data_IF_533916181890
#
_entry.id   IF_533916181890
#
_cell.length_a   1.000
_cell.length_b   1.000
_cell.length_c   1.000
_cell.angle_alpha   90.00
_cell.angle_beta   90.00
_cell.angle_gamma   90.00
#
_symmetry.space_group_name_H-M   'P 1'
#
loop_
_entity.id
_entity.type
_entity.pdbx_description
1 polymer ?
#
# COMPACT_ATOMS: atom_id res chain seq x y z
N UNK A 1 -4.02 -15.24 18.62
CA UNK A 1 -4.01 -13.83 18.40
C UNK A 1 -4.08 -13.19 17.41
N UNK A 2 -5.20 -12.54 16.21
CA UNK A 2 -5.65 -12.08 14.97
C UNK A 2 -4.63 -11.06 14.67
N UNK A 3 -4.19 -10.85 13.63
CA UNK A 3 -3.54 -9.86 12.81
C UNK A 3 -4.14 -8.44 12.52
N UNK A 4 -3.61 -7.69 11.95
CA UNK A 4 -4.10 -6.06 11.70
C UNK A 4 -3.43 -5.72 11.14
N UNK A 5 -3.51 -5.19 9.83
CA UNK A 5 -2.52 -4.23 8.47
C UNK A 5 -3.68 -3.21 8.12
N UNK A 6 -2.92 -2.62 7.44
CA UNK A 6 -3.65 -1.58 6.58
C UNK A 6 -2.84 -0.94 5.30
N UNK A 7 -3.75 -0.75 4.53
CA UNK A 7 -3.48 -0.25 3.03
C UNK A 7 -4.03 0.98 2.95
N UNK A 8 -3.13 1.90 2.52
CA UNK A 8 -3.34 3.17 2.02
C UNK A 8 -3.82 3.29 0.49
N UNK A 9 -4.54 3.49 0.06
CA UNK A 9 -4.92 3.87 -1.47
C UNK A 9 -4.91 5.61 -1.62
N UNK A 10 -4.28 5.93 -2.79
CA UNK A 10 -4.98 7.04 -3.40
C UNK A 10 -4.15 7.36 -5.25
N UNK A 11 -4.88 8.24 -5.63
CA UNK A 11 -4.87 8.44 -7.00
C UNK A 11 -3.30 8.50 -7.53
N UNK A 12 -3.12 8.00 -8.66
CA UNK A 12 -1.77 8.65 -8.95
C UNK A 12 -1.90 9.44 -10.50
N UNK A 13 -2.14 10.13 -9.95
CA UNK A 13 -2.07 11.93 -10.27
C UNK A 13 -0.83 12.73 -9.74
N UNK A 14 -0.42 13.90 -10.35
CA UNK A 14 1.06 14.66 -10.31
C UNK A 14 0.72 14.79 -8.77
N UNK A 15 -0.04 14.83 -7.60
CA UNK A 15 0.04 15.27 -6.48
C UNK A 15 0.33 13.66 -5.96
N UNK A 16 -0.23 12.92 -6.32
CA UNK A 16 0.39 11.63 -6.02
C UNK A 16 1.33 10.62 -6.44
N UNK A 17 1.87 11.17 -7.22
CA UNK A 17 3.17 10.81 -7.79
C UNK A 17 4.19 11.62 -7.05
N UNK A 18 4.07 12.90 -6.44
CA UNK A 18 5.05 13.98 -5.62
C UNK A 18 4.96 12.84 -4.11
N UNK A 19 3.96 12.67 -3.49
CA UNK A 19 3.64 12.12 -2.49
C UNK A 19 4.35 10.14 -2.62
N UNK A 20 4.08 9.47 -3.54
CA UNK A 20 4.38 8.46 -4.09
C UNK A 20 6.79 8.98 -3.66
N UNK A 21 7.11 9.45 -4.36
CA UNK A 21 8.25 9.80 -4.79
C UNK A 21 8.91 10.30 -3.33
N UNK A 22 8.03 10.95 -2.87
CA UNK A 22 8.97 11.70 -1.22
C UNK A 22 9.21 10.36 -0.08
N UNK A 23 8.02 9.46 -0.27
CA UNK A 23 8.15 8.00 0.88
C UNK A 23 8.53 6.62 -0.04
N UNK A 24 8.38 6.77 -1.68
CA UNK A 24 8.56 5.19 -2.10
C UNK A 24 9.87 5.07 -2.16
N UNK A 25 11.64 5.83 -1.89
CA UNK A 25 12.77 4.77 -1.54
C UNK A 25 12.69 4.42 0.55
N UNK A 26 11.88 4.75 0.76
CA UNK A 26 11.77 4.74 2.41
C UNK A 26 11.38 2.69 2.89
N UNK A 27 12.74 2.94 3.52
CA UNK A 27 12.25 0.71 3.87
C UNK A 27 11.44 0.89 4.78
N UNK A 28 10.56 -0.38 4.87
CA UNK A 28 9.60 -0.57 5.63
C UNK A 28 8.17 0.05 5.18
N UNK A 29 7.87 0.68 4.20
CA UNK A 29 6.70 0.55 3.90
C UNK A 29 6.93 0.26 2.30
N UNK A 30 5.62 -0.60 1.74
CA UNK A 30 5.76 -1.20 0.68
C UNK A 30 4.56 -0.12 -0.33
N UNK A 31 5.10 0.82 -1.15
CA UNK A 31 4.60 1.62 -2.17
C UNK A 31 4.64 1.25 -3.49
N UNK A 32 3.32 0.93 -4.35
CA UNK A 32 3.57 0.34 -5.84
C UNK A 32 1.94 1.27 -6.52
N UNK A 33 1.84 1.29 -8.02
CA UNK A 33 1.02 1.18 -8.33
C UNK A 33 -0.11 -0.03 -8.79
N UNK A 34 -1.76 -0.11 -8.46
CA UNK A 34 -2.06 -0.62 -9.32
C UNK A 34 -3.64 -0.15 -10.21
N UNK A 35 -4.24 -0.88 -10.41
CA UNK A 35 -5.15 -0.44 -11.59
C UNK A 35 -6.81 -1.30 -10.52
N UNK A 36 -7.26 -0.10 -10.49
CA UNK A 36 -8.51 -0.39 -9.81
C UNK A 36 -9.81 0.20 -10.57
N UNK A 37 -11.36 -0.10 -10.00
CA UNK A 37 -12.24 0.46 -10.44
C UNK A 37 -13.14 0.97 -9.37
N UNK A 38 -13.48 1.96 -9.96
CA UNK A 38 -13.87 3.37 -8.86
C UNK A 38 -15.46 3.40 -8.90
N UNK A 39 -16.02 3.77 -8.60
CA UNK A 39 -17.62 3.74 -9.02
C UNK A 39 -17.50 5.92 -9.23
N UNK A 40 -17.65 6.03 -10.48
CA UNK A 40 -17.88 7.63 -10.43
C UNK A 40 -19.33 7.94 -10.86
N UNK A 41 -19.74 8.96 -10.68
CA UNK A 41 -20.78 10.30 -10.59
C UNK A 41 -21.50 10.25 -12.12
N UNK A 42 -22.12 9.85 -12.62
CA UNK A 42 -22.77 9.99 -14.64
C UNK A 42 -23.93 10.32 -14.37
N UNK A 43 -24.34 11.41 -14.31
CA UNK A 43 -25.89 12.14 -14.04
C UNK A 43 -26.55 11.41 -13.10
N UNK A 44 -27.30 10.61 -12.99
CA UNK A 44 -27.93 10.15 -12.00
C UNK A 44 -27.60 8.78 -11.14
N UNK A 45 -26.53 8.22 -12.17
CA UNK A 45 -26.29 6.85 -11.81
C UNK A 45 -24.89 7.08 -11.70
N UNK A 46 -24.06 5.50 -10.55
CA UNK A 46 -22.66 5.43 -10.52
C UNK A 46 -21.96 4.41 -11.44
N UNK A 47 -20.84 4.30 -12.14
CA UNK A 47 -20.34 3.53 -12.91
C UNK A 47 -18.81 3.45 -12.86
N UNK A 48 -18.55 2.05 -13.11
CA UNK A 48 -17.25 1.64 -13.10
C UNK A 48 -16.40 2.59 -13.74
N UNK A 49 -15.23 3.25 -13.33
CA UNK A 49 -13.77 4.00 -13.84
C UNK A 49 -12.88 3.17 -13.62
N UNK A 50 -12.01 2.71 -14.49
CA UNK A 50 -10.47 2.31 -14.34
C UNK A 50 -9.81 3.62 -14.02
N UNK A 51 -9.12 3.66 -12.87
CA UNK A 51 -8.63 4.33 -12.74
C UNK A 51 -7.10 3.68 -11.88
N UNK A 52 -6.00 4.27 -12.03
CA UNK A 52 -4.62 3.69 -11.61
C UNK A 52 -4.53 4.53 -10.26
N UNK A 53 -3.63 4.03 -9.05
CA UNK A 53 -3.64 4.50 -8.01
C UNK A 53 -2.95 3.77 -7.63
N UNK A 54 -1.82 4.84 -6.68
CA UNK A 54 -0.73 4.00 -5.69
C UNK A 54 -1.50 3.30 -4.44
N UNK A 55 -0.66 2.56 -3.90
CA UNK A 55 -1.17 2.12 -2.48
C UNK A 55 0.11 2.01 -1.95
N UNK A 56 0.10 1.78 -0.39
CA UNK A 56 0.91 1.38 0.25
C UNK A 56 0.71 0.54 1.39
N UNK A 57 1.19 -0.50 1.07
CA UNK A 57 1.02 -1.23 2.23
C UNK A 57 1.80 -1.73 4.00
N UNK A 58 1.37 -1.46 4.69
CA UNK A 58 1.90 -1.88 6.13
C UNK A 58 1.59 -2.59 6.93
N UNK A 59 2.50 -3.50 7.06
CA UNK A 59 1.82 -4.87 8.22
C UNK A 59 2.85 -4.82 9.34
N UNK A 60 2.83 -5.25 10.30
CA UNK A 60 3.38 -5.51 11.44
C UNK A 60 3.46 -6.95 11.93
N UNK A 61 4.44 -8.00 11.71
CA UNK A 61 4.42 -9.07 12.99
C UNK A 61 5.64 -9.47 13.81
N UNK A 62 5.74 -9.80 14.61
CA UNK A 62 6.66 -10.58 15.58
C UNK A 62 8.05 -11.00 14.96
N UNK A 63 9.12 -10.46 15.06
CA UNK A 63 10.19 -11.11 14.32
C UNK A 63 11.75 -10.79 14.74
N UNK A 64 12.72 -10.71 14.32
CA UNK A 64 14.32 -10.98 14.64
C UNK A 64 14.86 -9.45 15.19
N UNK A 65 14.03 -8.38 14.42
CA UNK A 65 14.71 -6.84 14.57
C UNK A 65 14.05 -5.92 15.62
N UNK A 66 14.66 -5.56 16.74
CA UNK A 66 13.70 -5.66 17.85
C UNK A 66 12.39 -6.37 18.09
N UNK A 67 12.21 -7.38 18.08
CA UNK A 67 11.05 -8.38 18.49
C UNK A 67 10.23 -8.13 16.81
N UNK A 68 10.60 -7.33 15.91
CA UNK A 68 9.69 -7.34 14.84
C UNK A 68 9.63 -7.55 13.21
N UNK A 69 9.06 -7.46 12.40
CA UNK A 69 9.35 -7.82 11.11
C UNK A 69 8.62 -6.72 10.19
N UNK A 70 8.29 -6.55 9.30
CA UNK A 70 7.42 -5.76 8.04
C UNK A 70 7.21 -6.51 6.93
N UNK A 71 6.05 -7.15 6.78
CA UNK A 71 5.61 -7.99 5.71
C UNK A 71 4.78 -7.36 4.70
N UNK A 72 5.03 -7.71 3.62
CA UNK A 72 4.15 -7.13 2.43
C UNK A 72 2.95 -7.92 2.04
N UNK A 73 1.60 -7.65 1.52
CA UNK A 73 0.65 -8.01 1.80
C UNK A 73 0.43 -9.73 1.08
N UNK A 74 1.74 -10.45 0.49
CA UNK A 74 1.75 -12.01 0.43
C UNK A 74 2.34 -12.02 1.50
N UNK A 75 3.24 -12.28 2.15
CA UNK A 75 4.26 -12.20 2.92
C UNK A 75 3.06 -11.98 4.30
N UNK A 76 2.16 -11.54 4.52
CA UNK A 76 0.83 -11.67 5.27
C UNK A 76 0.24 -12.74 4.96
N UNK A 77 -0.37 -12.87 3.89
CA UNK A 77 -1.30 -14.23 3.58
C UNK A 77 -0.85 -15.43 3.88
N UNK A 78 0.73 -15.77 3.33
CA UNK A 78 1.50 -16.26 3.58
C UNK A 78 1.96 -16.96 5.37
N UNK A 79 2.30 -16.16 5.92
CA UNK A 79 2.70 -16.03 7.22
C UNK A 79 1.35 -16.47 8.00
N UNK A 80 0.08 -15.95 7.35
CA UNK A 80 -1.40 -16.47 7.91
C UNK A 80 -1.65 -17.65 7.62
N UNK A 81 -1.65 -18.31 6.45
CA UNK A 81 -1.54 -19.49 6.52
C UNK A 81 -0.48 -20.44 6.73
N UNK A 82 0.64 -20.25 7.23
CA UNK A 82 1.48 -21.26 7.96
C UNK A 82 1.24 -20.98 9.74
N UNK A 83 0.48 -19.89 10.27
CA UNK A 83 -0.01 -19.95 11.67
C UNK A 83 -1.16 -20.27 11.88
N UNK A 84 -2.01 -20.16 10.67
CA UNK A 84 -3.76 -20.52 11.02
C UNK A 84 -4.15 -21.35 12.02
N UNK A 85 -4.75 -21.46 13.37
CA UNK A 85 -5.44 -22.39 14.00
C UNK A 85 -6.23 -23.13 13.09
N UNK A 86 -7.33 -22.84 11.99
CA UNK A 86 -8.28 -23.30 11.26
C UNK A 86 -8.22 -24.73 10.88
N UNK A 87 -9.14 -25.80 11.14
CA UNK A 87 -9.38 -26.57 11.31
C UNK A 87 -8.85 -27.50 9.66
N UNK A 88 -8.10 -28.69 9.80
CA UNK A 88 -7.55 -29.53 8.89
C UNK A 88 -8.90 -30.00 7.82
N UNK A 89 -8.55 -30.15 6.70
CA UNK A 89 -9.28 -30.11 5.81
C UNK A 89 -9.84 -31.37 6.02
N UNK A 90 -11.54 -31.77 6.28
CA UNK A 90 -11.64 -33.28 6.07
C UNK A 90 -11.74 -34.32 5.00
N UNK A 91 -11.13 -35.78 5.45
CA UNK A 91 -10.96 -36.54 4.00
C UNK A 91 -12.03 -36.46 3.14
N UNK A 92 -13.13 -36.60 2.98
CA UNK A 92 -14.24 -35.86 1.95
C UNK A 92 -13.99 -34.54 1.33
N UNK A 93 -13.66 -33.68 1.95
CA UNK A 93 -12.93 -32.26 1.08
C UNK A 93 -12.04 -31.96 0.41
N UNK A 94 -10.80 -33.18 0.99
CA UNK A 94 -9.58 -33.06 -0.35
C UNK A 94 -10.17 -34.19 -1.18
N UNK A 95 -11.12 -35.16 -1.11
CA UNK A 95 -11.28 -35.68 -2.10
C UNK A 95 -12.03 -35.09 -3.47
N UNK A 96 -12.97 -34.49 -2.87
CA UNK A 96 -13.72 -33.59 -3.42
C UNK A 96 -13.05 -32.72 -4.47
N UNK A 97 -12.02 -32.18 -3.71
CA UNK A 97 -11.23 -31.24 -4.13
C UNK A 97 -10.00 -31.33 -5.03
N UNK A 98 -9.40 -32.66 -4.52
CA UNK A 98 -8.39 -33.02 -5.39
C UNK A 98 -7.80 -34.87 -6.10
N UNK A 99 -9.53 -35.21 -6.06
CA UNK A 99 -9.62 -36.47 -6.46
C UNK A 99 -9.03 -37.38 -5.43
N UNK A 100 -8.64 -38.73 -5.94
CA UNK A 100 -8.37 -40.24 -5.68
C UNK A 100 -6.63 -40.45 -5.76
N UNK A 101 -6.28 -38.77 -6.27
CA UNK A 101 -4.63 -39.04 -6.59
C UNK A 101 -3.94 -38.57 -5.24
N UNK A 102 -2.42 -38.73 -5.08
CA UNK A 102 -1.63 -38.42 -4.26
C UNK A 102 -1.83 -36.27 -4.03
N UNK A 103 -1.79 -36.35 -3.01
CA UNK A 103 -2.64 -35.02 -2.44
C UNK A 103 -0.80 -34.10 -3.08
N UNK A 104 -1.22 -32.73 -3.55
CA UNK A 104 -0.01 -32.16 -3.85
C UNK A 104 0.95 -31.76 -2.19
N UNK A 105 2.22 -32.08 -2.10
CA UNK A 105 2.80 -31.38 -0.86
C UNK A 105 3.02 -29.85 -0.51
N UNK A 106 2.67 -29.05 -1.82
CA UNK A 106 2.08 -27.62 -1.60
C UNK A 106 0.94 -27.55 -0.79
N UNK A 107 -0.14 -28.19 -0.12
CA UNK A 107 -0.96 -27.79 0.50
C UNK A 107 -1.03 -28.66 1.78
N UNK A 108 0.07 -29.17 1.89
CA UNK A 108 0.59 -29.87 3.38
C UNK A 108 1.38 -28.67 4.32
N UNK A 109 1.23 -28.07 5.56
CA UNK A 109 2.01 -27.29 6.24
C UNK A 109 1.77 -28.05 7.63
N UNK A 110 2.71 -27.15 8.41
CA UNK A 110 3.37 -27.78 10.12
C UNK A 110 2.45 -26.50 10.71
N UNK A 111 1.10 -26.53 12.01
CA UNK A 111 0.88 -25.79 12.32
C UNK A 111 1.61 -25.77 13.82
N UNK A 112 2.36 -24.77 14.41
CA UNK A 112 2.55 -24.67 15.78
C UNK A 112 2.31 -23.47 16.42
N UNK A 113 0.72 -24.43 17.49
CA UNK A 113 0.00 -23.70 18.41
C UNK A 113 1.12 -23.07 19.17
N UNK A 114 1.16 -21.67 19.70
CA UNK A 114 1.82 -21.59 21.40
C UNK A 114 1.61 -22.32 22.23
N UNK A 115 0.70 -23.40 22.26
CA UNK A 115 0.56 -24.13 23.80
C UNK A 115 0.10 -25.61 22.72
N UNK A 116 0.51 -26.09 21.28
CA UNK A 116 -0.09 -27.15 21.11
C UNK A 116 1.22 -27.50 20.59
N UNK A 117 1.51 -29.27 20.43
CA UNK A 117 2.91 -29.87 19.95
C UNK A 117 2.54 -29.91 18.52
N UNK A 118 3.59 -29.69 17.43
CA UNK A 118 3.86 -29.09 16.33
C UNK A 118 3.27 -30.60 15.21
N UNK A 119 2.25 -30.13 14.73
CA UNK A 119 1.18 -31.08 13.71
C UNK A 119 1.14 -31.00 12.65
N UNK A 120 1.59 -31.42 11.45
CA UNK A 120 1.55 -31.34 10.11
C UNK A 120 -0.41 -31.99 10.07
N UNK A 121 -0.73 -31.06 9.16
CA UNK A 121 -2.31 -30.26 8.61
C UNK A 121 -2.03 -30.35 6.88
N UNK A 122 -3.29 -30.80 6.52
CA UNK A 122 -3.52 -30.91 4.97
C UNK A 122 -4.23 -29.45 4.89
N UNK A 123 -4.28 -28.19 4.59
CA UNK A 123 -4.45 -26.94 4.07
C UNK A 123 -4.96 -26.67 2.36
N UNK A 124 -6.21 -26.09 2.32
CA UNK A 124 -5.59 -25.36 1.22
C UNK A 124 -4.88 -24.24 0.92
N UNK A 125 -3.85 -23.95 0.23
CA UNK A 125 -3.24 -22.90 0.27
C UNK A 125 -3.41 -21.83 -1.21
N UNK A 126 -3.57 -22.17 -1.72
CA UNK A 126 -4.04 -21.62 -2.53
C UNK A 126 -5.48 -21.99 -3.84
N UNK A 127 -6.01 -21.46 -4.25
CA UNK A 127 -7.19 -21.46 -5.44
C UNK A 127 -7.27 -20.41 -6.45
N UNK A 128 -6.65 -21.26 -7.36
CA UNK A 128 -6.52 -20.47 -9.15
C UNK A 128 -8.14 -20.21 -9.53
N UNK A 129 -8.19 -19.03 -9.90
CA UNK A 129 -9.85 -18.73 -10.83
C UNK A 129 -9.20 -18.39 -12.35
N UNK A 130 -8.86 -19.47 -13.20
CA UNK A 130 -8.67 -19.44 -14.38
C UNK A 130 -9.86 -18.36 -15.39
N UNK A 131 -11.09 -18.21 -14.71
CA UNK A 131 -12.09 -17.57 -15.42
C UNK A 131 -11.98 -16.19 -15.30
N UNK A 132 -11.17 -15.77 -14.12
CA UNK A 132 -10.30 -14.49 -13.72
C UNK A 132 -8.97 -13.86 -14.86
N UNK A 133 -8.54 -14.67 -15.31
CA UNK A 133 -7.15 -14.96 -15.91
C UNK A 133 -7.89 -14.49 -17.61
N UNK A 134 -8.80 -15.11 -18.29
CA UNK A 134 -9.05 -14.65 -19.57
C UNK A 134 -9.39 -13.49 -19.66
N UNK A 135 -9.01 -13.37 -20.96
CA UNK A 135 -8.58 -11.83 -21.58
C UNK A 135 -7.67 -10.63 -20.72
N UNK A 136 -7.13 -10.96 -19.58
CA UNK A 136 -6.02 -10.02 -18.53
C UNK A 136 -4.58 -10.50 -18.79
N UNK A 137 -3.72 -9.48 -19.85
CA UNK A 137 -2.87 -9.73 -19.71
C UNK A 137 -1.96 -8.59 -18.88
N UNK A 138 -0.88 -8.88 -18.76
CA UNK A 138 -0.56 -7.71 -17.41
C UNK A 138 0.76 -6.68 -18.38
N UNK A 139 0.53 -6.87 -19.98
CA UNK A 139 1.31 -6.23 -20.62
C UNK A 139 -0.12 -4.89 -21.02
N UNK A 140 -1.26 -5.55 -20.84
CA UNK A 140 -2.32 -4.27 -20.78
C UNK A 140 -2.81 -3.70 -19.56
N UNK A 141 -2.26 -4.02 -18.64
CA UNK A 141 -2.79 -3.43 -17.85
C UNK A 141 -2.11 -2.09 -17.36
N UNK A 142 -3.21 -0.89 -16.89
CA UNK A 142 -2.72 0.41 -16.98
C UNK A 142 -1.64 0.73 -15.84
N UNK A 143 -1.85 0.40 -14.73
CA UNK A 143 -0.93 0.24 -13.50
C UNK A 143 0.76 -0.03 -13.85
N UNK A 144 0.85 -1.59 -14.72
CA UNK A 144 2.19 -2.03 -15.31
C UNK A 144 2.76 -0.99 -16.54
N UNK A 145 1.65 -0.16 -17.31
CA UNK A 145 2.37 0.18 -18.85
C UNK A 145 2.82 1.33 -17.99
N UNK A 146 2.10 2.47 -16.86
CA UNK A 146 2.68 3.67 -16.35
C UNK A 146 4.21 3.52 -15.90
N UNK A 147 4.18 1.93 -14.95
CA UNK A 147 5.37 1.76 -14.59
C UNK A 147 6.90 1.30 -15.37
N UNK A 148 6.10 0.64 -16.17
CA UNK A 148 7.40 0.35 -17.35
C UNK A 148 7.49 1.45 -18.47
N UNK A 149 6.97 2.47 -18.29
CA UNK A 149 7.64 3.43 -19.17
C UNK A 149 7.94 4.61 -18.12
N UNK A 150 7.47 4.41 -17.34
CA UNK A 150 8.76 5.19 -16.79
C UNK A 150 10.48 4.50 -15.81
N UNK A 151 10.52 3.05 -16.34
CA UNK A 151 11.51 2.54 -15.69
C UNK A 151 12.58 2.92 -17.23
N UNK A 152 11.33 2.50 -18.34
CA UNK A 152 12.05 2.74 -19.89
C UNK A 152 13.13 3.93 -19.91
N UNK A 153 12.28 5.17 -19.28
CA UNK A 153 12.37 6.19 -19.50
C UNK A 153 13.69 6.72 -18.75
N UNK A 154 14.00 6.17 -17.44
CA UNK A 154 15.25 6.27 -16.61
C UNK A 154 16.29 5.53 -17.37
N UNK A 155 15.73 4.32 -17.55
CA UNK A 155 17.06 3.76 -18.35
C UNK A 155 17.58 4.17 -19.12
N UNK A 156 17.26 4.78 -20.10
CA UNK A 156 17.20 5.80 -21.39
C UNK A 156 18.05 7.04 -21.00
N UNK A 157 17.73 7.54 -20.11
CA UNK A 157 18.76 8.73 -19.44
C UNK A 157 19.65 8.65 -19.15
N UNK A 158 19.45 7.26 -18.14
CA UNK A 158 21.05 6.85 -17.49
C UNK A 158 21.93 6.41 -18.80
N UNK A 159 21.56 5.59 -19.66
CA UNK A 159 22.28 5.23 -21.33
C UNK A 159 22.88 6.13 -21.42
N UNK A 160 22.22 7.13 -21.74
CA UNK A 160 22.28 8.74 -22.16
C UNK A 160 23.64 9.34 -21.81
N UNK A 161 23.18 9.44 -20.43
CA UNK A 161 24.30 9.92 -19.46
C UNK A 161 26.19 9.52 -19.33
N UNK A 162 25.81 7.74 -19.19
CA UNK A 162 26.93 7.20 -19.51
C UNK A 162 27.34 7.27 -20.84
N UNK A 163 26.75 7.24 -21.95
CA UNK A 163 27.30 7.23 -23.08
C UNK A 163 28.18 9.21 -23.43
N UNK A 164 27.69 9.92 -22.89
CA UNK A 164 28.43 11.27 -22.57
C UNK A 164 29.27 11.42 -22.07
N UNK A 165 29.37 10.90 -20.31
CA UNK A 165 30.67 10.47 -19.71
C UNK A 165 32.06 9.67 -20.32
N UNK A 166 31.35 8.35 -21.31
CA UNK A 166 32.55 7.75 -21.34
C UNK A 166 32.92 8.51 -23.08
N UNK A 167 32.42 9.69 -23.96
CA UNK A 167 33.02 10.14 -24.64
C UNK A 167 33.66 11.37 -24.30
N UNK A 168 33.53 11.83 -22.98
CA UNK A 168 33.70 13.05 -22.49
C UNK A 168 35.61 12.69 -21.65
N UNK A 169 35.22 11.37 -21.10
CA UNK A 169 36.47 10.44 -20.66
C UNK A 169 37.45 9.86 -21.92
N UNK A 170 37.06 9.49 -22.96
CA UNK A 170 37.68 9.20 -23.93
C UNK A 170 38.33 10.76 -24.26
N UNK A 171 37.88 11.36 -25.07
CA UNK A 171 38.09 12.85 -25.29
C UNK A 171 39.17 13.54 -24.47
N UNK A 172 39.44 13.31 -23.22
CA UNK A 172 40.15 13.84 -22.30
C UNK A 172 41.64 12.75 -22.36
N UNK A 173 41.38 11.76 -22.52
CA UNK A 173 42.72 10.36 -22.95
C UNK A 173 43.23 11.09 -24.05
N UNK A 174 42.04 11.25 -25.52
CA UNK A 174 43.23 11.69 -26.45
C UNK A 174 43.67 12.77 -26.63
N UNK A 175 43.03 13.85 -26.27
CA UNK A 175 43.58 15.34 -26.12
C UNK A 175 45.10 15.27 -25.57
N UNK A 176 45.04 14.26 -24.53
CA UNK A 176 46.29 14.35 -23.75
C UNK A 176 47.61 13.99 -24.22
N UNK A 177 47.14 12.60 -24.82
CA UNK A 177 48.12 11.98 -25.50
C UNK A 177 48.22 12.47 -26.88
N UNK A 178 47.84 13.24 -27.44
CA UNK A 178 48.00 13.90 -28.60
C UNK A 178 48.54 15.43 -28.50
N UNK A 179 48.57 15.97 -27.59
CA UNK A 179 49.39 16.86 -26.52
C UNK A 179 48.62 18.38 -26.88
N UNK A 180 47.13 17.98 -27.07
CA UNK A 180 45.63 19.18 -27.27
C UNK A 180 45.32 19.33 -26.41
N UNK A 181 44.94 20.90 -26.58
CA UNK A 181 43.56 20.89 -25.27
C UNK A 181 42.40 20.20 -25.94
N UNK A 182 41.81 19.27 -24.78
CA UNK A 182 40.06 18.92 -24.79
C UNK A 182 39.05 19.34 -25.61
N UNK A 183 38.54 19.05 -26.55
CA UNK A 183 37.07 19.44 -26.54
C UNK A 183 36.21 19.58 -25.49
N UNK A 184 35.83 21.03 -25.28
CA UNK A 184 35.08 21.25 -24.01
C UNK A 184 33.40 21.06 -24.31
N UNK A 185 33.27 20.93 -25.34
CA UNK A 185 32.10 20.94 -26.11
C UNK A 185 31.04 19.65 -25.86
N UNK A 186 32.30 18.29 -25.42
CA UNK A 186 31.47 17.28 -25.10
C UNK A 186 31.25 16.90 -23.64
N UNK A 187 31.67 18.16 -22.93
CA UNK A 187 31.56 18.66 -21.45
C UNK A 187 30.54 17.55 -20.58
N UNK A 188 30.97 16.72 -19.41
CA UNK A 188 30.25 15.94 -18.47
C UNK A 188 30.01 16.89 -17.13
N UNK A 189 29.25 17.55 -16.88
CA UNK A 189 29.48 18.56 -15.79
C UNK A 189 28.82 17.82 -14.42
N UNK A 190 29.26 18.74 -13.61
CA UNK A 190 29.03 17.72 -12.01
C UNK A 190 27.79 17.77 -12.18
N UNK A 191 26.41 18.67 -12.85
CA UNK A 191 25.37 18.01 -12.60
C UNK A 191 24.77 16.99 -13.23
N UNK A 192 25.57 16.59 -14.68
CA UNK A 192 25.50 15.39 -14.96
C UNK A 192 25.64 14.12 -14.09
N UNK A 193 26.88 14.27 -13.27
CA UNK A 193 27.35 13.00 -12.43
C UNK A 193 26.53 13.06 -11.61
N UNK A 194 25.88 14.24 -10.46
CA UNK A 194 24.47 14.20 -9.55
C UNK A 194 23.27 13.72 -10.13
N UNK A 195 23.08 13.80 -11.39
CA UNK A 195 22.01 13.29 -12.07
C UNK A 195 22.15 11.38 -12.27
N UNK A 196 23.06 10.97 -12.76
CA UNK A 196 23.23 9.78 -12.65
C UNK A 196 23.29 9.32 -11.24
N UNK A 197 23.36 9.51 -10.25
CA UNK A 197 23.40 9.13 -9.05
C UNK A 197 21.93 9.40 -8.35
N UNK A 198 21.06 10.13 -8.61
CA UNK A 198 19.61 10.19 -9.13
C UNK A 198 18.79 9.34 -9.50
N UNK A 199 19.40 9.21 -10.75
CA UNK A 199 18.99 7.76 -11.33
C UNK A 199 18.97 6.37 -10.68
N UNK A 200 20.08 5.88 -10.48
CA UNK A 200 20.76 4.96 -9.59
C UNK A 200 18.98 4.90 -8.31
N UNK A 201 18.74 5.80 -7.99
CA UNK A 201 17.74 5.69 -6.47
C UNK A 201 16.24 5.69 -7.17
N UNK A 202 16.22 6.14 -8.57
CA UNK A 202 14.49 6.51 -9.31
C UNK A 202 14.47 4.69 -9.80
N UNK A 203 15.68 4.15 -10.42
CA UNK A 203 15.52 3.37 -10.92
C UNK A 203 15.23 2.46 -9.98
N UNK A 204 15.98 2.17 -8.86
CA UNK A 204 15.74 0.91 -7.91
C UNK A 204 14.31 1.19 -7.52
N UNK A 205 13.73 2.18 -7.37
CA UNK A 205 12.45 2.53 -7.15
C UNK A 205 11.77 1.91 -7.83
N UNK A 206 11.44 2.40 -9.19
CA UNK A 206 10.96 2.02 -10.23
C UNK A 206 10.51 0.47 -10.24
N UNK A 207 12.06 -0.18 -10.42
CA UNK A 207 12.43 -1.25 -10.63
C UNK A 207 11.22 -2.36 -9.27
N UNK A 208 11.68 -1.83 -7.85
CA UNK A 208 10.78 -2.47 -6.99
C UNK A 208 9.40 -2.35 -6.91
N UNK A 209 9.03 -0.91 -7.65
CA UNK A 209 7.21 -1.03 -7.89
C UNK A 209 6.98 -2.16 -8.61
N UNK A 210 7.36 -2.07 -9.62
CA UNK A 210 6.93 -2.87 -10.85
C UNK A 210 6.97 -4.48 -10.93
N UNK A 211 7.98 -4.81 -9.46
CA UNK A 211 7.98 -5.91 -9.22
C UNK A 211 6.78 -6.50 -8.02
N UNK A 212 6.31 -5.17 -7.43
CA UNK A 212 5.16 -5.25 -6.74
C UNK A 212 4.10 -5.18 -7.34
N UNK A 213 3.51 -4.68 -8.29
CA UNK A 213 2.64 -4.60 -9.24
C UNK A 213 2.32 -5.52 -9.98
N UNK A 214 3.67 -6.15 -10.73
CA UNK A 214 3.50 -7.58 -11.17
C UNK A 214 3.04 -8.88 -10.20
N UNK A 215 3.59 -8.94 -8.95
CA UNK A 215 2.73 -10.28 -7.99
C UNK A 215 1.50 -9.36 -7.76
N UNK A 216 0.79 -8.30 -7.41
CA UNK A 216 -0.55 -7.72 -7.12
C UNK A 216 -1.14 -8.30 -8.06
N UNK A 217 -1.08 -8.29 -9.79
CA UNK A 217 -1.60 -8.50 -10.93
C UNK A 217 -1.38 -9.64 -10.52
N UNK A 218 -0.93 -10.69 -10.83
CA UNK A 218 -0.55 -12.34 -10.35
C UNK A 218 -1.53 -13.01 -9.18
N UNK A 219 -2.00 -12.02 -8.23
CA UNK A 219 -2.55 -12.29 -6.78
C UNK A 219 -3.80 -12.05 -7.50
N UNK A 220 -4.57 -11.37 -8.58
CA UNK A 220 -6.20 -11.13 -9.12
C UNK A 220 -6.91 -12.02 -9.36
N UNK A 221 -6.04 -13.29 -9.73
CA UNK A 221 -7.01 -14.71 -10.47
C UNK A 221 -6.74 -15.81 -9.21
N UNK A 222 -5.85 -15.50 -8.18
CA UNK A 222 -5.48 -16.34 -7.16
C UNK A 222 -6.62 -16.07 -5.69
N UNK A 223 -6.91 -16.95 -4.72
CA UNK A 223 -7.41 -16.89 -3.27
C UNK A 223 -6.15 -17.26 -3.01
N UNK A 224 -5.69 -16.68 -1.51
CA UNK A 224 -4.53 -17.29 -1.23
C UNK A 224 -4.56 -17.17 0.28
N UNK A 225 -4.72 -17.72 1.51
CA UNK A 225 -4.88 -17.88 3.17
C UNK A 225 -6.15 -17.69 2.97
N UNK A 226 -6.44 -16.84 4.26
CA UNK A 226 -7.35 -16.83 4.67
C UNK A 226 -8.12 -15.41 4.36
N UNK A 227 -9.15 -14.92 3.54
CA UNK A 227 -9.70 -13.84 4.24
C UNK A 227 -10.03 -13.20 5.43
N UNK A 228 -9.92 -11.66 5.52
CA UNK A 228 -10.06 -10.60 6.43
C UNK A 228 -11.47 -10.96 7.00
N UNK A 229 -11.71 -11.01 8.61
CA UNK A 229 -12.64 -11.41 9.37
C UNK A 229 -13.21 -10.26 9.68
N UNK A 230 -12.52 -9.21 8.99
CA UNK A 230 -13.69 -7.55 8.75
C UNK A 230 -12.18 -6.37 8.01
N UNK A 231 -12.98 -6.24 7.48
CA UNK A 231 -12.22 -5.07 6.57
C UNK A 231 -13.15 -3.66 6.49
N UNK A 232 -12.59 -2.47 7.27
CA UNK A 232 -13.26 -1.05 7.13
C UNK A 232 -12.27 -0.46 5.98
N UNK A 233 -13.04 0.45 5.37
CA UNK A 233 -12.68 1.38 4.46
C UNK A 233 -12.79 2.95 4.88
N UNK A 234 -11.92 3.58 5.43
CA UNK A 234 -11.88 5.06 5.79
C UNK A 234 -11.88 6.06 5.13
N UNK A 235 -12.24 6.76 4.75
CA UNK A 235 -12.24 8.07 3.80
C UNK A 235 -10.93 9.15 3.84
N UNK A 236 -10.06 9.30 2.83
CA UNK A 236 -8.87 10.28 2.85
C UNK A 236 -9.32 11.12 2.12
N UNK A 237 -8.47 12.53 2.17
CA UNK A 237 -8.44 13.99 1.46
C UNK A 237 -8.36 13.84 0.09
N UNK A 238 -7.62 12.71 -0.16
CA UNK A 238 -7.01 12.09 -1.43
C UNK A 238 -8.14 11.63 -2.35
N UNK A 239 -9.27 10.77 -1.57
CA UNK A 239 -10.27 9.67 -2.30
C UNK A 239 -10.83 10.80 -3.47
N UNK A 240 -11.66 10.16 -4.59
CA UNK A 240 -12.14 10.99 -5.51
C UNK A 240 -13.30 11.89 -5.54
N UNK A 241 -14.02 11.42 -4.01
CA UNK A 241 -15.67 12.13 -3.53
C UNK A 241 -14.72 13.44 -3.00
N UNK A 242 -13.36 13.37 -2.48
CA UNK A 242 -13.15 14.58 -1.70
C UNK A 242 -13.65 14.73 -0.13
N UNK A 243 -14.26 13.85 0.48
CA UNK A 243 -14.96 14.09 1.69
C UNK A 243 -14.21 15.19 2.47
N UNK A 244 -15.03 15.88 3.00
CA UNK A 244 -14.68 17.89 3.68
C UNK A 244 -14.27 16.99 4.88
N UNK A 245 -14.89 16.25 5.59
CA UNK A 245 -14.39 15.40 7.30
C UNK A 245 -13.73 13.79 6.93
N UNK A 246 -12.57 13.73 6.57
CA UNK A 246 -11.48 12.44 6.31
C UNK A 246 -10.40 12.49 6.95
N UNK A 247 -9.34 11.22 6.63
CA UNK A 247 -7.90 11.36 7.05
C UNK A 247 -7.10 11.81 6.24
N UNK A 248 -6.27 12.86 6.35
CA UNK A 248 -5.03 13.08 6.16
C UNK A 248 -3.92 12.21 5.59
N UNK A 249 -4.15 12.58 4.20
CA UNK A 249 -3.11 10.89 3.33
C UNK A 249 -1.53 10.97 3.94
N UNK A 250 -1.47 12.24 3.56
CA UNK A 250 0.05 12.06 3.95
C UNK A 250 1.06 11.95 5.47
N UNK A 251 -0.26 12.24 6.15
CA UNK A 251 -0.19 11.67 7.92
C UNK A 251 0.07 10.54 7.97
N UNK A 252 -1.25 9.97 7.63
CA UNK A 252 -1.07 8.22 7.50
C UNK A 252 0.28 7.96 6.84
N UNK A 253 0.24 8.16 5.81
CA UNK A 253 1.97 7.78 5.40
C UNK A 253 3.26 7.91 5.59
N UNK A 254 2.66 9.10 6.44
CA UNK A 254 4.27 9.55 7.15
C UNK A 254 4.27 8.57 8.73
N UNK A 255 3.11 8.22 9.30
CA UNK A 255 3.34 7.53 10.32
C UNK A 255 3.16 6.27 9.70
N UNK A 256 2.76 5.59 8.95
CA UNK A 256 3.69 3.90 8.18
C UNK A 256 5.17 3.84 8.29
N UNK A 257 5.53 4.97 7.95
CA UNK A 257 6.82 5.19 7.84
C UNK A 257 7.92 5.45 8.96
N UNK A 258 7.34 6.05 10.23
CA UNK A 258 7.86 6.56 11.10
C UNK A 258 7.71 5.07 12.26
N UNK A 259 6.91 4.52 12.02
CA UNK A 259 6.29 3.11 12.23
C UNK A 259 7.57 1.75 11.87
N UNK A 260 7.59 2.15 10.31
CA UNK A 260 8.42 0.94 9.86
C UNK A 260 10.21 1.16 10.22
N UNK A 261 10.52 2.54 10.74
CA UNK A 261 11.87 2.56 11.30
C UNK A 261 12.06 2.98 12.99
N UNK A 262 10.63 2.45 13.79
CA UNK A 262 10.21 2.22 15.20
C UNK A 262 11.66 1.34 15.89
N UNK A 263 11.76 1.90 16.56
CA UNK A 263 12.93 1.00 17.08
C UNK A 263 12.28 0.35 18.79
N UNK A 264 10.90 0.76 18.81
CA UNK A 264 10.30 0.08 20.12
C UNK A 264 10.36 -1.40 19.62
N UNK A 265 10.40 -2.14 20.89
CA UNK A 265 10.31 -3.67 20.57
C UNK A 265 9.02 -4.03 20.65
N UNK A 266 8.95 -4.96 20.23
CA UNK A 266 7.37 -5.64 20.23
C UNK A 266 6.74 -6.22 21.58
N UNK A 267 5.76 -5.68 21.87
CA UNK A 267 4.88 -6.48 23.58
C UNK A 267 3.74 -6.21 23.04
N UNK A 268 3.50 -7.39 23.59
CA UNK A 268 1.57 -7.87 23.18
C UNK A 268 0.54 -7.07 24.12
N UNK A 269 1.00 -6.77 24.95
CA UNK A 269 0.52 -5.77 25.77
C UNK A 269 0.59 -4.13 25.70
N UNK A 270 1.47 -3.52 24.77
CA UNK A 270 1.93 -2.22 24.84
C UNK A 270 1.86 -1.41 23.31
N UNK A 271 2.70 -2.41 22.80
CA UNK A 271 3.34 -2.66 21.16
C UNK A 271 3.30 -3.78 20.54
N UNK A 272 1.89 -3.82 19.93
CA UNK A 272 1.99 -4.77 18.69
C UNK A 272 0.71 -4.17 17.46
N UNK A 273 1.01 -5.00 16.49
CA UNK A 273 -0.03 -4.61 15.06
C UNK A 273 -1.13 -3.96 15.44
N UNK A 274 -1.59 -4.27 15.71
CA UNK A 274 -3.43 -3.62 16.73
C UNK A 274 -3.17 -2.08 16.76
N UNK A 275 -2.02 -2.03 17.70
CA UNK A 275 -1.16 -0.54 18.56
C UNK A 275 -1.27 0.00 17.24
N UNK A 276 0.15 0.04 16.31
CA UNK A 276 0.43 0.64 15.12
C UNK A 276 -0.69 0.47 14.30
N UNK A 277 -1.91 -0.08 13.75
CA UNK A 277 -2.49 0.62 13.16
C UNK A 277 -3.54 1.22 13.61
N UNK A 278 -3.80 1.67 14.79
CA UNK A 278 -4.07 2.63 16.16
C UNK A 278 -3.90 3.85 15.60
N UNK A 279 -2.21 4.26 15.69
CA UNK A 279 -1.68 4.98 15.44
C UNK A 279 -1.35 5.35 14.52
N UNK A 280 -1.57 4.75 13.35
CA UNK A 280 -1.55 4.91 11.72
C UNK A 280 -2.76 5.88 11.60
N UNK A 281 -3.86 5.44 11.83
CA UNK A 281 -5.39 5.88 11.98
C UNK A 281 -5.37 7.38 12.53
N UNK A 282 -5.06 7.28 14.28
CA UNK A 282 -4.69 8.67 14.54
C UNK A 282 -3.82 9.77 14.01
N UNK A 283 -3.19 9.03 13.60
CA UNK A 283 -2.27 10.40 12.81
C UNK A 283 -2.81 11.24 11.58
N UNK A 284 -3.73 10.54 10.91
CA UNK A 284 -4.37 11.11 10.13
C UNK A 284 -5.36 11.86 10.61
N UNK A 285 -6.11 11.91 11.34
CA UNK A 285 -7.00 12.60 12.37
C UNK A 285 -5.92 14.31 12.33
N UNK A 286 -6.52 15.48 11.84
CA UNK A 286 -6.45 16.74 11.93
C UNK A 286 -6.86 16.92 13.29
N UNK A 287 -6.16 18.25 14.00
CA UNK A 287 -6.52 18.27 15.33
C UNK A 287 -8.05 19.01 15.19
N UNK A 288 -8.25 19.84 14.62
CA UNK A 288 -9.58 20.35 14.01
C UNK A 288 -10.64 18.96 14.02
N UNK A 289 -10.16 17.95 12.95
CA UNK A 289 -10.86 16.97 12.55
C UNK A 289 -11.49 16.33 14.44
N UNK A 290 -10.95 16.29 15.14
CA UNK A 290 -10.44 15.58 16.76
C UNK A 290 -11.14 16.46 17.26
N UNK A 291 -11.19 17.59 17.07
CA UNK A 291 -12.05 18.49 17.77
C UNK A 291 -13.62 18.48 17.82
N UNK A 292 -13.64 18.25 15.77
CA UNK A 292 -15.48 18.16 15.43
C UNK A 292 -15.73 16.91 16.29
N UNK A 293 -15.00 16.06 15.96
CA UNK A 293 -15.36 14.62 16.46
C UNK A 293 -16.08 14.17 17.59
N UNK A 294 -14.93 14.90 18.72
CA UNK A 294 -15.31 15.37 20.72
C UNK A 294 -16.17 15.76 20.61
N UNK A 295 -16.49 17.09 20.11
CA UNK A 295 -17.99 18.17 20.01
C UNK A 295 -19.01 16.99 19.87
N UNK A 296 -18.58 15.92 19.11
CA UNK A 296 -19.96 15.51 19.14
C UNK A 296 -20.26 14.04 19.89
N UNK A 297 -19.76 13.75 20.64
CA UNK A 297 -19.44 13.01 21.62
C UNK A 297 -18.53 11.79 21.36
N UNK A 298 -18.06 11.69 20.75
CA UNK A 298 -16.83 10.84 20.30
C UNK A 298 -15.56 11.08 21.00
N UNK A 299 -15.24 10.71 21.55
CA UNK A 299 -13.76 10.68 21.94
C UNK A 299 -12.58 10.18 21.00
N UNK A 300 -12.21 10.27 20.50
CA UNK A 300 -10.88 9.70 19.50
C UNK A 300 -9.62 8.88 20.25
N UNK A 301 -9.31 9.79 21.22
CA UNK A 301 -8.29 9.23 22.35
C UNK A 301 -8.84 7.85 22.97
N UNK A 302 -9.70 7.36 22.90
CA UNK A 302 -10.48 6.03 23.21
C UNK A 302 -10.05 4.81 22.32
N UNK A 303 -9.88 5.56 20.91
CA UNK A 303 -9.32 4.49 19.44
C UNK A 303 -7.50 4.13 20.24
N UNK A 304 -6.86 5.30 20.77
CA UNK A 304 -5.25 4.82 21.08
C UNK A 304 -5.09 4.52 22.18
N UNK A 305 -5.82 4.03 23.16
CA UNK A 305 -5.79 3.32 24.90
C UNK A 305 -6.67 2.37 25.12
N UNK A 306 -6.61 1.15 24.39
CA UNK A 306 -7.17 -0.06 24.53
C UNK A 306 -6.05 -0.50 26.15
N UNK A 307 -6.02 -1.60 26.47
CA UNK A 307 -5.24 -2.03 27.64
C UNK A 307 -4.57 -2.77 26.95
N UNK A 308 -4.77 -3.82 25.83
CA UNK A 308 -4.47 -4.68 24.91
C UNK A 308 -5.36 -4.45 23.58
N UNK A 309 -4.68 -3.41 22.68
CA UNK A 309 -5.10 -3.55 21.61
C UNK A 309 -5.03 -5.55 20.50
N UNK A 310 -5.89 -5.07 19.98
CA UNK A 310 -6.44 -6.34 19.04
C UNK A 310 -6.93 -6.12 17.78
N UNK A 311 -7.20 -6.95 16.79
CA UNK A 311 -7.79 -6.49 15.93
C UNK A 311 -9.87 -6.33 15.99
N UNK A 312 -10.06 -7.03 17.31
CA UNK A 312 -11.42 -6.82 17.50
C UNK A 312 -11.36 -5.05 18.25
N UNK A 313 -10.69 -4.66 18.60
CA UNK A 313 -10.37 -3.21 18.81
C UNK A 313 -10.39 -2.22 17.92
N UNK A 314 -9.80 -2.74 17.20
CA UNK A 314 -9.21 -2.20 16.09
C UNK A 314 -10.55 -1.87 15.18
N UNK A 315 -11.16 -2.77 14.48
CA UNK A 315 -12.28 -3.07 14.10
C UNK A 315 -13.71 -2.24 15.01
N UNK A 316 -13.60 -2.01 16.20
CA UNK A 316 -15.18 -1.52 16.78
C UNK A 316 -14.28 -0.22 16.62
N UNK A 317 -12.88 0.06 16.65
CA UNK A 317 -13.12 1.65 16.65
C UNK A 317 -13.08 2.44 15.51
N UNK A 318 -12.97 1.69 14.16
CA UNK A 318 -12.71 2.27 12.73
C UNK A 318 -14.03 2.44 12.43
N UNK A 319 -14.83 1.48 12.71
CA UNK A 319 -16.33 1.53 12.49
C UNK A 319 -17.45 2.54 13.17
N UNK A 320 -16.53 2.93 14.23
CA UNK A 320 -17.54 4.57 15.02
C UNK A 320 -16.76 5.63 14.15
N UNK A 321 -15.57 6.03 14.24
CA UNK A 321 -14.70 6.28 12.72
C UNK A 321 -15.31 6.82 11.56
N UNK A 322 -15.35 5.66 11.19
CA UNK A 322 -16.44 5.55 9.78
C UNK A 322 -17.51 6.27 9.91
N UNK A 323 -18.51 5.86 11.14
CA UNK A 323 -19.93 6.49 11.36
C UNK A 323 -20.01 7.98 11.09
N UNK A 324 -18.83 8.31 12.54
CA UNK A 324 -19.15 9.29 12.39
C UNK A 324 -18.34 10.46 11.33
N UNK A 325 -17.34 10.18 11.23
CA UNK A 325 -16.90 10.71 9.63
C UNK A 325 -18.28 10.69 8.69
N UNK A 326 -18.73 10.07 8.36
CA UNK A 326 -20.11 9.79 7.45
C UNK A 326 -20.91 10.82 7.59
N UNK A 327 -21.55 10.85 8.94
CA UNK A 327 -22.10 11.82 9.54
C UNK A 327 -21.72 13.50 9.67
N UNK A 328 -20.68 13.64 9.87
CA UNK A 328 -19.90 15.01 9.64
C UNK A 328 -20.39 15.39 8.37
N UNK A 329 -19.64 14.37 6.95
CA UNK A 329 -19.22 14.99 6.16
C UNK A 329 -21.60 15.31 5.44
N UNK A 330 -22.39 14.08 5.90
CA UNK A 330 -23.60 14.85 5.55
C UNK A 330 -24.13 16.00 6.13
N UNK A 331 -23.60 16.33 7.31
CA UNK A 331 -24.13 17.23 8.48
C UNK A 331 -23.63 18.92 7.08
N UNK A 332 -22.44 18.08 6.79
CA UNK A 332 -21.42 19.15 6.15
C UNK A 332 -22.28 20.05 4.50
N UNK A 333 -22.47 18.75 3.40
CA UNK A 333 -23.40 18.80 2.69
C UNK A 333 -24.79 19.48 2.34
N UNK A 334 -25.46 19.45 3.78
CA UNK A 334 -27.07 19.94 4.23
C UNK A 334 -26.76 21.29 4.41
N UNK A 335 -25.34 21.89 4.99
CA UNK A 335 -25.03 23.19 5.37
C UNK A 335 -24.53 24.06 3.98
N UNK A 336 -23.96 23.55 3.17
CA UNK A 336 -23.38 24.01 2.02
C UNK A 336 -24.99 24.45 1.11
N UNK A 337 -25.73 23.40 0.97
CA UNK A 337 -27.30 23.48 0.29
C UNK A 337 -28.10 24.41 0.93
N UNK A 338 -28.15 24.66 1.64
CA UNK A 338 -29.04 25.63 2.57
C UNK A 338 -28.04 27.09 2.46
N UNK A 339 -26.92 27.29 2.33
CA UNK A 339 -26.25 28.83 2.35
C UNK A 339 -26.08 28.75 0.79
N UNK A 340 -25.97 27.93 -0.20
CA UNK A 340 -26.10 27.52 -1.33
C UNK A 340 -27.54 28.68 -2.11
N UNK A 341 -28.62 28.04 -1.63
CA UNK A 341 -30.02 28.17 -1.50
C UNK A 341 -30.55 29.51 -0.63
N UNK A 342 -30.08 30.11 0.11
CA UNK A 342 -29.74 31.41 0.96
C UNK A 342 -29.44 32.90 0.11
N UNK A 343 -28.15 32.01 -0.73
CA UNK A 343 -27.28 32.99 -1.88
C UNK A 343 -28.22 33.72 -2.97
N UNK A 344 -29.36 32.56 -3.81
CA UNK A 344 -29.74 32.63 -4.55
C UNK A 344 -30.98 33.44 -4.12
N UNK A 345 -31.57 33.31 -2.76
CA UNK A 345 -32.92 34.30 -2.53
C UNK A 345 -32.19 35.50 -2.32
N UNK A 346 -30.98 36.14 -1.82
CA UNK A 346 -30.96 37.01 -2.10
C UNK A 346 -29.92 37.92 -3.07
N UNK A 347 -30.34 37.05 -4.33
CA UNK A 347 -29.75 37.30 -5.98
C UNK A 347 -31.02 37.78 -6.82
N UNK A 348 -32.00 37.53 -6.30
CA UNK A 348 -33.40 37.45 -7.14
C UNK A 348 -34.16 38.78 -6.11
#
# INVERSE_FOLDING_TARGET
MGHTSLELTWPADEKGDSLATKYGSIEGVTISKRTEFIPEKQGDSYQPKVQVVYFAYFSWWPGYTNGHHINGFLDDRKSEWENDPEGTLEAQQIINLYGSAEQPITTKTTVKGYLTTRKEVTKIKELEHPSLQQGRLLEDDPAYQQLNSIKVNLEDEQKMLMEKRDAFMNELELAKKEGRAPDLSLDFTKEDGDRVDGLMIELKLATKQLEVCKEDFAERHRSVGKEPDGVIELPTDYDSQQPTCSLETERVLAQMVALSRSKKSYNIRSFNCSTAVHQVIESGLSDELKEKIKNDGFDVSIISKPSIASPTSVYKAGMKLKEELFRLNLQSEETEQKDAESQVLKLN
#
